data_IF_259648278293
#
_entry.id   IF_259648278293
#
_cell.length_a   1.000
_cell.length_b   1.000
_cell.length_c   1.000
_cell.angle_alpha   90.00
_cell.angle_beta   90.00
_cell.angle_gamma   90.00
#
_symmetry.space_group_name_H-M   'P 1'
#
loop_
_entity.id
_entity.type
_entity.pdbx_description
1 polymer ?
#
# COMPACT_ATOMS: atom_id res chain seq x y z
N UNK A 1 -9.49 1.71 3.96
CA UNK A 1 -8.09 0.19 4.13
C UNK A 1 -8.16 -0.12 2.99
N UNK A 2 -6.90 -0.77 2.40
CA UNK A 2 -7.02 -1.66 1.39
C UNK A 2 -6.15 -2.63 2.08
N UNK A 3 -6.54 -3.84 0.88
CA UNK A 3 -5.62 -5.44 2.05
C UNK A 3 -5.05 -6.23 0.77
N UNK A 4 -3.92 -6.25 0.96
CA UNK A 4 -2.62 -7.20 0.35
C UNK A 4 -3.13 -8.57 0.49
N UNK A 5 -2.07 -8.82 -0.80
CA UNK A 5 -2.49 -10.55 -1.18
C UNK A 5 -2.23 -10.57 -2.49
N UNK A 6 -2.63 -11.64 -2.96
CA UNK A 6 -2.07 -12.30 -4.39
C UNK A 6 -0.64 -12.84 -4.48
N UNK A 7 0.19 -12.88 -3.65
CA UNK A 7 1.33 -13.63 -3.15
C UNK A 7 1.55 -14.69 -4.53
N UNK A 8 2.64 -15.03 -5.01
CA UNK A 8 2.78 -16.61 -5.83
C UNK A 8 3.53 -17.39 -4.89
N UNK A 9 2.81 -18.38 -4.73
CA UNK A 9 3.38 -19.42 -3.90
C UNK A 9 2.76 -21.21 -4.86
N UNK A 10 3.98 -21.60 -4.56
CA UNK A 10 4.45 -23.28 -5.57
C UNK A 10 2.88 -23.91 -5.05
N UNK A 11 2.20 -24.05 -6.26
CA UNK A 11 0.67 -24.58 -7.03
C UNK A 11 -0.88 -23.66 -6.73
N UNK A 12 -0.30 -22.20 -5.88
CA UNK A 12 -1.25 -21.57 -6.20
C UNK A 12 -1.39 -20.47 -7.59
N UNK A 13 -2.83 -21.71 -7.87
CA UNK A 13 -3.79 -21.13 -9.26
C UNK A 13 -4.30 -19.84 -9.62
N UNK A 14 -4.95 -19.28 -10.73
CA UNK A 14 -5.76 -18.20 -10.95
C UNK A 14 -7.24 -18.37 -9.96
N UNK A 15 -7.64 -19.88 -9.57
CA UNK A 15 -8.81 -19.64 -8.92
C UNK A 15 -8.18 -19.69 -7.44
N UNK A 16 -7.64 -20.05 -6.88
CA UNK A 16 -6.93 -19.72 -5.52
C UNK A 16 -6.82 -18.31 -5.23
N UNK A 17 -6.32 -17.68 -5.92
CA UNK A 17 -6.29 -16.32 -6.16
C UNK A 17 -8.08 -15.42 -5.94
N UNK A 18 -8.72 -16.14 -6.78
CA UNK A 18 -10.02 -15.37 -6.57
C UNK A 18 -10.98 -15.46 -5.34
N UNK A 19 -10.32 -16.96 -4.77
CA UNK A 19 -11.37 -17.28 -3.50
C UNK A 19 -10.32 -16.81 -2.69
N UNK A 20 -9.42 -16.49 -2.37
CA UNK A 20 -8.17 -15.39 -1.92
C UNK A 20 -9.02 -14.12 -1.69
N UNK A 21 -9.66 -13.45 -2.59
CA UNK A 21 -10.00 -12.12 -3.10
C UNK A 21 -11.60 -12.22 -2.23
N UNK A 22 -12.35 -13.14 -2.81
CA UNK A 22 -13.12 -13.06 -2.36
C UNK A 22 -13.77 -13.51 -1.13
N UNK A 23 -12.55 -14.28 -0.10
CA UNK A 23 -12.45 -14.29 1.07
C UNK A 23 -12.11 -13.09 1.59
N UNK A 24 -11.70 -12.02 1.60
CA UNK A 24 -11.37 -10.67 1.55
C UNK A 24 -12.44 -9.72 1.39
N UNK A 25 -13.19 -9.77 0.45
CA UNK A 25 -14.14 -9.12 -0.08
C UNK A 25 -15.14 -9.42 1.21
N UNK A 26 -15.25 -10.82 1.66
CA UNK A 26 -16.74 -11.22 2.76
C UNK A 26 -15.83 -10.81 4.24
N UNK A 27 -14.70 -10.39 4.51
CA UNK A 27 -14.15 -9.64 5.55
C UNK A 27 -14.59 -7.65 5.56
N UNK A 28 -15.37 -7.21 4.86
CA UNK A 28 -15.62 -6.04 4.79
C UNK A 28 -14.72 -5.43 3.59
N UNK A 29 -13.65 -5.91 3.45
CA UNK A 29 -12.73 -4.89 1.93
C UNK A 29 -13.31 -4.76 0.92
N UNK A 30 -12.89 -3.84 0.29
CA UNK A 30 -13.42 -3.33 -1.47
C UNK A 30 -11.95 -3.59 -1.89
N UNK A 31 -11.13 -2.70 -1.65
CA UNK A 31 -10.07 -2.92 -2.19
C UNK A 31 -8.88 -3.50 -2.00
N UNK A 32 -8.22 -4.10 -2.99
CA UNK A 32 -7.27 -5.52 -3.13
C UNK A 32 -5.73 -4.54 -3.80
N UNK A 33 -4.68 -5.42 -3.68
CA UNK A 33 -3.24 -5.18 -3.90
C UNK A 33 -3.08 -6.79 -4.12
N UNK A 34 -2.37 -7.08 -5.17
CA UNK A 34 -2.29 -8.42 -5.73
C UNK A 34 -0.73 -8.08 -6.01
N UNK A 35 0.65 -9.24 -5.66
CA UNK A 35 1.80 -8.68 -6.49
C UNK A 35 2.09 -9.01 -8.28
N UNK A 36 2.52 -8.39 -8.46
CA UNK A 36 3.15 -9.10 -9.86
C UNK A 36 4.84 -8.58 -10.14
N UNK A 37 4.90 -9.38 -11.31
CA UNK A 37 6.65 -9.80 -11.06
C UNK A 37 6.98 -10.87 -11.34
N UNK A 38 6.43 -11.49 -10.24
CA UNK A 38 7.19 -12.91 -10.01
C UNK A 38 6.90 -14.14 -11.39
N UNK A 39 5.82 -13.63 -12.21
CA UNK A 39 5.63 -14.50 -13.14
C UNK A 39 6.10 -14.05 -14.41
N UNK A 40 5.92 -14.35 -16.10
CA UNK A 40 5.89 -13.56 -17.07
C UNK A 40 4.80 -12.65 -17.10
N UNK A 41 4.62 -11.67 -18.26
CA UNK A 41 3.56 -10.45 -18.00
C UNK A 41 2.60 -11.41 -18.92
N UNK A 42 2.72 -11.79 -19.41
CA UNK A 42 1.33 -12.56 -19.84
C UNK A 42 0.50 -13.41 -19.09
N UNK A 43 1.17 -13.74 -18.14
CA UNK A 43 0.65 -14.78 -16.87
C UNK A 43 0.43 -13.51 -16.01
N UNK A 44 0.84 -12.89 -15.65
CA UNK A 44 0.11 -11.74 -14.46
C UNK A 44 -0.87 -10.69 -15.30
N UNK A 45 -1.14 -10.62 -16.41
CA UNK A 45 -2.06 -9.59 -17.04
C UNK A 45 -3.19 -10.89 -17.00
N UNK A 46 -3.41 -12.23 -17.03
CA UNK A 46 -3.76 -13.01 -16.97
C UNK A 46 -4.64 -12.95 -15.08
N UNK A 47 -3.56 -12.81 -14.72
CA UNK A 47 -4.10 -12.76 -12.87
C UNK A 47 -4.83 -10.99 -12.65
N UNK A 48 -4.68 -10.74 -13.57
CA UNK A 48 -4.94 -9.07 -13.29
C UNK A 48 -6.53 -9.17 -13.42
N UNK A 49 -6.81 -10.01 -14.80
CA UNK A 49 -7.86 -9.92 -15.62
C UNK A 49 -8.66 -10.86 -14.65
N UNK A 50 -8.34 -11.99 -13.69
CA UNK A 50 -8.87 -12.87 -12.87
C UNK A 50 -9.33 -11.88 -11.59
N UNK A 51 -8.91 -11.20 -10.92
CA UNK A 51 -8.81 -10.45 -9.98
C UNK A 51 -9.89 -9.76 -10.54
N UNK A 52 -9.76 -8.55 -11.21
CA UNK A 52 -10.95 -8.01 -12.08
C UNK A 52 -12.34 -8.37 -11.80
N UNK A 53 -12.50 -9.86 -12.27
CA UNK A 53 -14.09 -10.86 -12.36
C UNK A 53 -14.40 -10.51 -10.89
N UNK A 54 -13.64 -10.68 -9.80
CA UNK A 54 -14.17 -10.67 -8.98
C UNK A 54 -14.23 -9.63 -7.82
N UNK A 55 -13.63 -8.43 -8.20
CA UNK A 55 -13.41 -7.25 -7.41
C UNK A 55 -14.66 -5.93 -8.20
N UNK A 56 -14.80 -6.25 -9.71
CA UNK A 56 -15.64 -5.94 -10.41
C UNK A 56 -15.15 -4.32 -10.74
N UNK A 57 -14.00 -3.80 -9.94
CA UNK A 57 -13.88 -2.04 -10.85
C UNK A 57 -12.36 -2.40 -10.70
N UNK A 58 -11.55 -1.45 -11.62
CA UNK A 58 -10.77 -1.36 -11.68
C UNK A 58 -9.99 0.18 -10.56
N UNK A 59 -11.14 0.80 -9.94
CA UNK A 59 -10.34 1.50 -8.59
C UNK A 59 -10.61 0.82 -7.27
N UNK A 60 -10.71 -0.89 -7.61
CA UNK A 60 -10.31 -1.81 -6.70
C UNK A 60 -9.91 -2.55 -6.44
N UNK A 61 -8.86 -2.37 -7.66
CA UNK A 61 -7.76 -3.43 -7.96
C UNK A 61 -6.58 -2.80 -7.60
N UNK A 62 -5.35 -2.84 -7.04
CA UNK A 62 -4.06 -2.02 -7.21
C UNK A 62 -3.16 -3.56 -7.42
N UNK A 63 -2.01 -3.24 -7.75
CA UNK A 63 -0.88 -4.04 -8.10
C UNK A 63 0.55 -3.49 -7.84
N UNK A 64 1.35 -4.44 -7.49
CA UNK A 64 2.73 -4.66 -6.90
C UNK A 64 3.80 -4.73 -7.11
N UNK A 65 4.86 -4.40 -7.62
CA UNK A 65 6.20 -5.02 -7.98
C UNK A 65 7.16 -5.03 -7.02
N UNK A 66 7.02 -4.70 -5.87
CA UNK A 66 8.28 -4.47 -4.82
C UNK A 66 9.63 -4.57 -5.44
N UNK A 67 9.43 -3.11 -6.40
CA UNK A 67 10.49 -2.55 -6.80
C UNK A 67 11.49 -3.23 -7.67
N UNK A 68 10.94 -4.42 -8.20
CA UNK A 68 11.61 -6.12 -8.66
C UNK A 68 12.37 -5.45 -10.35
N UNK A 69 11.68 -4.77 -11.26
CA UNK A 69 11.41 -4.28 -12.39
C UNK A 69 13.10 -3.19 -12.41
N UNK A 70 13.85 -3.97 -13.58
CA UNK A 70 14.90 -2.61 -14.56
C UNK A 70 13.40 -2.27 -15.35
N UNK A 71 14.64 -1.27 -15.68
CA UNK A 71 13.83 -0.54 -17.44
C UNK A 71 13.15 -0.99 -17.98
N UNK A 72 13.53 -2.06 -18.65
CA UNK A 72 12.98 -2.49 -20.14
C UNK A 72 11.91 -3.60 -19.32
N UNK A 73 11.73 -4.06 -18.32
CA UNK A 73 10.88 -4.77 -17.48
C UNK A 73 9.14 -3.39 -16.80
N UNK A 74 10.11 -3.14 -15.82
CA UNK A 74 9.20 -1.76 -15.76
C UNK A 74 8.14 -1.04 -16.89
N UNK A 75 9.28 -0.45 -17.86
CA UNK A 75 8.17 0.28 -19.13
C UNK A 75 7.28 -0.99 -19.61
N UNK A 76 7.65 -2.17 -19.66
CA UNK A 76 6.74 -3.12 -20.74
C UNK A 76 5.71 -3.61 -19.90
N UNK A 77 5.59 -3.13 -18.14
CA UNK A 77 4.90 -3.44 -17.67
C UNK A 77 3.47 -2.24 -17.18
N UNK A 78 4.42 -1.14 -17.61
CA UNK A 78 3.59 0.26 -17.58
C UNK A 78 2.53 0.12 -18.79
N UNK A 79 3.14 -0.34 -20.06
CA UNK A 79 2.51 -0.43 -20.92
C UNK A 79 1.53 -1.86 -21.24
N UNK A 80 1.72 -2.62 -20.65
CA UNK A 80 0.62 -3.77 -20.28
C UNK A 80 -0.96 -3.40 -19.36
N UNK A 81 -0.31 -2.77 -18.54
CA UNK A 81 -1.47 -2.19 -17.63
C UNK A 81 -2.16 -1.08 -17.65
N UNK A 82 -1.49 -0.64 -18.48
CA UNK A 82 -2.20 0.92 -19.33
C UNK A 82 -4.05 0.81 -19.95
N UNK A 83 -4.29 -0.42 -20.03
CA UNK A 83 -5.11 -0.60 -20.65
C UNK A 83 -6.16 -0.56 -19.47
N UNK A 84 -5.85 -1.54 -18.07
CA UNK A 84 -6.64 -1.63 -17.11
C UNK A 84 -7.82 -0.64 -16.58
N UNK A 85 -6.57 0.43 -16.27
CA UNK A 85 -6.86 1.84 -15.61
C UNK A 85 -7.07 1.19 -13.68
N UNK A 86 -6.22 0.79 -13.50
CA UNK A 86 -5.77 -0.11 -12.36
C UNK A 86 -5.80 1.45 -11.13
N UNK A 87 -6.11 1.52 -9.96
CA UNK A 87 -6.19 2.02 -8.84
C UNK A 87 -4.51 2.42 -8.71
N UNK A 88 -3.54 1.82 -8.81
CA UNK A 88 -2.16 2.17 -9.01
C UNK A 88 -1.49 1.03 -8.99
N UNK A 89 -0.21 1.39 -9.94
CA UNK A 89 0.79 0.03 -9.85
C UNK A 89 1.74 0.76 -8.58
N UNK A 90 2.08 -0.11 -7.68
CA UNK A 90 2.67 0.00 -6.85
C UNK A 90 4.90 -0.23 -6.68
N UNK A 91 5.80 0.63 -6.29
CA UNK A 91 6.96 0.28 -7.06
C UNK A 91 7.46 -0.58 -8.33
N UNK A 92 7.32 0.11 -9.37
CA UNK A 92 7.61 -0.67 -10.42
C UNK A 92 9.26 -0.64 -10.21
N UNK A 93 9.86 -0.30 -10.25
CA UNK A 93 11.30 -0.27 -10.16
C UNK A 93 12.14 -0.10 -8.61
N UNK A 94 13.66 0.04 -8.45
CA UNK A 94 14.68 0.92 -7.22
C UNK A 94 13.64 2.14 -6.78
N UNK A 95 13.37 2.49 -5.68
CA UNK A 95 12.35 2.98 -4.37
C UNK A 95 13.59 4.12 -5.26
N UNK A 96 15.02 4.25 -4.96
CA UNK A 96 15.74 5.69 -5.23
C UNK A 96 15.90 5.65 -6.46
N UNK A 97 15.78 4.50 -7.52
CA UNK A 97 15.84 5.26 -9.22
C UNK A 97 14.48 6.20 -9.54
N UNK A 98 14.69 7.55 -9.05
CA UNK A 98 14.19 8.74 -9.42
C UNK A 98 13.76 8.49 -10.50
N UNK A 99 15.10 8.48 -11.47
CA UNK A 99 15.20 9.06 -13.10
C UNK A 99 14.26 8.09 -14.05
N UNK A 100 14.39 6.52 -13.29
CA UNK A 100 13.36 5.31 -13.71
C UNK A 100 12.42 5.58 -13.65
N UNK A 101 11.97 5.71 -12.19
CA UNK A 101 10.31 6.28 -12.02
C UNK A 101 10.02 7.54 -12.67
N UNK A 102 10.27 8.37 -12.89
CA UNK A 102 10.07 9.29 -13.84
C UNK A 102 9.56 9.22 -15.09
N UNK A 103 10.74 7.99 -15.77
CA UNK A 103 10.23 7.00 -17.14
C UNK A 103 9.04 6.86 -16.98
N UNK A 104 9.01 6.05 -16.23
CA UNK A 104 7.45 5.26 -16.13
C UNK A 104 6.29 5.95 -15.60
N UNK A 105 6.44 7.16 -14.75
CA UNK A 105 5.41 7.59 -14.68
C UNK A 105 5.05 8.89 -15.85
N UNK A 106 5.88 8.98 -17.08
CA UNK A 106 5.91 9.92 -18.16
C UNK A 106 4.70 8.56 -19.24
N UNK A 107 5.49 7.50 -18.70
CA UNK A 107 4.34 6.60 -20.07
C UNK A 107 3.27 5.64 -19.31
N UNK A 108 3.04 6.55 -18.16
CA UNK A 108 1.90 5.54 -17.80
C UNK A 108 0.61 6.56 -17.16
N UNK A 109 -0.69 6.80 -17.34
CA UNK A 109 -1.23 8.06 -17.47
C UNK A 109 -1.99 7.00 -16.21
N UNK A 110 -2.28 5.88 -15.60
CA UNK A 110 -2.70 5.58 -14.28
C UNK A 110 -2.22 5.71 -13.47
N UNK A 111 -2.46 6.15 -11.85
CA UNK A 111 -1.93 6.27 -10.85
C UNK A 111 -0.60 5.36 -10.22
N UNK A 112 0.71 5.68 -9.86
CA UNK A 112 1.61 5.28 -9.22
C UNK A 112 1.22 5.51 -7.75
N UNK A 113 2.06 4.44 -7.30
CA UNK A 113 2.44 4.34 -5.93
C UNK A 113 3.54 4.12 -5.25
N UNK A 114 4.51 4.98 -4.66
CA UNK A 114 5.72 4.19 -4.14
C UNK A 114 5.86 5.36 -2.42
N UNK A 115 7.04 4.53 -1.79
CA UNK A 115 7.63 5.31 -0.89
C UNK A 115 7.51 4.73 0.30
N UNK A 116 6.87 3.01 0.84
CA UNK A 116 7.19 2.48 1.70
C UNK A 116 8.67 2.12 1.82
N UNK A 117 9.58 2.15 1.15
CA UNK A 117 11.18 1.99 1.37
C UNK A 117 11.81 3.53 1.18
N UNK A 118 11.18 4.36 1.58
CA UNK A 118 11.81 5.68 2.01
C UNK A 118 11.70 5.87 3.61
N UNK A 119 12.34 6.34 4.11
CA UNK A 119 12.35 6.25 5.64
C UNK A 119 13.21 7.46 5.87
N UNK A 120 13.68 8.93 5.39
CA UNK A 120 13.23 9.81 5.69
C UNK A 120 12.77 11.64 4.67
N UNK A 121 12.41 12.18 5.38
CA UNK A 121 11.64 13.46 4.71
C UNK A 121 12.47 13.98 3.64
N UNK A 122 13.93 13.55 3.59
CA UNK A 122 14.50 14.27 2.44
C UNK A 122 14.57 13.19 1.47
N UNK A 123 14.53 11.63 1.61
CA UNK A 123 13.92 10.80 1.15
C UNK A 123 12.89 11.10 -0.25
N UNK A 124 12.00 11.48 1.18
CA UNK A 124 10.51 11.39 0.35
C UNK A 124 10.91 13.11 -0.63
N UNK A 125 11.22 14.22 0.14
CA UNK A 125 11.31 15.48 -1.21
C UNK A 125 11.72 14.97 -2.43
N UNK A 126 13.50 14.29 -1.93
CA UNK A 126 13.73 13.62 -3.71
C UNK A 126 13.00 13.24 -4.45
N UNK A 127 11.74 12.03 -4.23
CA UNK A 127 11.07 11.25 -4.48
C UNK A 127 9.79 12.38 -5.53
N UNK A 128 9.57 13.24 -4.77
CA UNK A 128 8.45 14.22 -5.14
C UNK A 128 9.15 15.21 -5.99
N UNK A 129 10.64 15.33 -6.05
CA UNK A 129 11.27 16.49 -6.68
C UNK A 129 11.29 16.07 -7.96
N UNK A 130 12.43 14.48 -7.95
CA UNK A 130 12.76 13.96 -9.31
C UNK A 130 12.01 12.77 -9.95
N UNK A 131 11.37 12.18 -8.66
CA UNK A 131 10.42 10.82 -9.35
C UNK A 131 9.10 10.93 -10.27
N UNK A 132 9.17 11.99 -10.97
CA UNK A 132 8.17 12.12 -11.92
C UNK A 132 6.60 11.84 -11.44
N UNK A 133 6.76 12.23 -10.41
CA UNK A 133 4.90 11.98 -9.91
C UNK A 133 4.04 13.04 -9.88
N UNK A 134 2.93 12.51 -9.63
CA UNK A 134 1.97 13.71 -10.16
C UNK A 134 0.85 13.99 -8.93
N UNK A 135 0.68 15.14 -8.33
CA UNK A 135 0.42 15.22 -6.78
C UNK A 135 -1.55 15.41 -6.98
N UNK A 136 -1.82 15.22 -8.02
CA UNK A 136 -3.15 15.25 -8.71
C UNK A 136 -3.93 13.26 -8.66
N UNK A 137 -2.58 12.84 -8.60
CA UNK A 137 -3.15 11.26 -8.66
C UNK A 137 -2.55 10.36 -7.86
N UNK A 138 -1.30 10.58 -8.24
CA UNK A 138 -0.33 9.45 -7.30
C UNK A 138 -0.33 9.15 -5.90
N UNK A 139 -0.08 7.96 -5.42
CA UNK A 139 -0.08 7.89 -3.58
C UNK A 139 1.63 7.77 -3.58
N UNK A 140 1.48 8.01 -2.38
CA UNK A 140 2.61 8.35 -1.46
C UNK A 140 2.08 7.41 0.05
N UNK A 141 3.31 6.16 -0.19
CA UNK A 141 3.08 5.32 1.05
C UNK A 141 4.38 5.06 2.50
N UNK A 142 4.60 6.28 2.48
CA UNK A 142 5.72 6.07 3.30
C UNK A 142 5.07 5.87 5.11
N UNK A 143 6.17 4.85 5.37
CA UNK A 143 5.62 4.35 6.89
C UNK A 143 5.89 5.12 7.71
N UNK A 144 4.97 5.07 8.54
CA UNK A 144 5.25 5.87 9.99
C UNK A 144 6.49 5.64 11.09
N UNK A 145 6.38 4.01 10.83
CA UNK A 145 7.14 3.47 12.20
C UNK A 145 8.73 3.22 11.65
N UNK A 146 9.10 3.20 9.88
CA UNK A 146 10.12 3.09 9.67
C UNK A 146 10.55 4.90 9.29
N UNK A 147 9.81 5.23 9.55
CA UNK A 147 9.77 6.98 8.76
C UNK A 147 10.51 7.74 10.34
N UNK A 148 11.27 7.26 11.24
CA UNK A 148 11.90 8.24 12.51
C UNK A 148 10.97 8.51 13.34
N UNK A 149 9.25 7.88 13.41
CA UNK A 149 8.18 7.86 14.08
C UNK A 149 7.50 8.86 13.95
N UNK A 150 6.20 9.70 15.08
CA UNK A 150 5.26 10.25 14.12
C UNK A 150 6.32 11.95 13.96
N UNK A 151 6.74 12.41 14.96
CA UNK A 151 7.45 14.24 14.80
C UNK A 151 8.03 14.04 13.40
N UNK A 152 8.40 13.39 13.00
CA UNK A 152 9.46 13.30 11.69
C UNK A 152 8.37 13.31 10.25
N UNK A 153 7.22 12.08 10.82
CA UNK A 153 6.31 11.80 9.67
C UNK A 153 5.79 13.24 9.56
N UNK A 154 4.56 13.72 10.76
CA UNK A 154 4.50 15.30 10.61
C UNK A 154 5.07 16.23 10.11
N UNK A 155 6.76 16.70 10.25
CA UNK A 155 7.59 17.20 9.13
C UNK A 155 7.01 16.66 7.63
N UNK A 156 7.30 15.56 7.60
CA UNK A 156 6.88 15.15 6.01
C UNK A 156 6.16 15.40 5.32
N UNK A 157 4.94 15.41 5.94
CA UNK A 157 3.35 16.17 5.60
C UNK A 157 3.11 17.34 5.22
N UNK A 158 3.81 17.70 6.26
CA UNK A 158 3.74 19.49 6.06
C UNK A 158 5.11 19.83 5.12
N UNK A 159 5.89 19.26 4.57
CA UNK A 159 6.70 19.49 3.40
C UNK A 159 5.65 19.54 2.28
N UNK A 160 5.13 18.17 2.40
CA UNK A 160 4.49 17.70 0.74
C UNK A 160 3.38 18.57 0.66
N UNK A 161 2.79 18.95 1.79
CA UNK A 161 1.67 19.94 1.96
C UNK A 161 2.11 21.02 0.94
N UNK A 162 3.30 21.83 1.37
CA UNK A 162 4.09 23.47 1.01
C UNK A 162 4.16 22.76 -0.69
N UNK A 163 4.38 21.41 -1.06
CA UNK A 163 4.83 21.09 -2.26
C UNK A 163 3.71 20.95 -3.34
N UNK A 164 2.36 21.49 -2.46
CA UNK A 164 1.48 21.20 -3.42
C UNK A 164 0.49 19.39 -3.44
N UNK A 165 0.71 18.71 -2.50
CA UNK A 165 0.61 17.08 -1.98
C UNK A 165 -0.38 17.33 -1.10
N UNK A 166 -2.05 16.44 -1.32
CA UNK A 166 -2.88 16.81 -0.40
C UNK A 166 -2.65 15.40 0.18
N UNK A 167 -2.85 15.72 2.02
CA UNK A 167 -2.77 14.44 2.60
C UNK A 167 -3.75 13.02 2.15
N UNK A 168 -5.25 13.19 1.20
CA UNK A 168 -5.46 12.34 0.67
C UNK A 168 -5.10 11.49 -0.02
N UNK A 169 -3.67 11.82 -0.74
CA UNK A 169 -2.87 11.18 -1.35
C UNK A 169 -1.48 10.09 -0.54
N UNK A 170 -1.66 10.84 0.48
CA UNK A 170 -0.92 9.61 1.48
C UNK A 170 -1.74 8.63 2.05
N UNK A 171 -1.19 6.79 1.96
CA UNK A 171 -1.39 5.72 2.13
C UNK A 171 -0.48 5.01 2.64
N UNK A 172 -0.21 5.27 3.75
CA UNK A 172 0.86 4.25 5.06
C UNK A 172 0.92 3.06 4.08
N UNK A 173 1.90 2.25 4.07
CA UNK A 173 2.55 0.92 4.49
C UNK A 173 2.11 0.33 5.48
N UNK A 174 2.15 -0.93 5.55
CA UNK A 174 2.51 -1.83 7.12
C UNK A 174 1.27 -2.31 7.91
N UNK A 175 0.06 -1.87 7.59
CA UNK A 175 -1.35 -2.56 8.40
C UNK A 175 -0.91 -2.66 9.41
N UNK A 176 -0.52 -1.76 10.21
CA UNK A 176 -0.56 -2.18 11.60
C UNK A 176 -1.45 -0.94 12.79
N UNK A 177 -1.77 -0.74 13.88
CA UNK A 177 -2.12 -0.41 14.42
C UNK A 177 -2.09 1.06 14.89
N UNK A 178 -0.28 1.39 15.26
CA UNK A 178 0.00 2.74 14.81
C UNK A 178 -0.28 3.49 13.33
N UNK A 179 -0.08 2.91 12.22
CA UNK A 179 -0.65 3.36 10.93
C UNK A 179 -1.94 3.70 11.17
N UNK A 180 -3.01 2.74 11.48
CA UNK A 180 -4.36 3.14 11.72
C UNK A 180 -4.65 4.25 12.21
N UNK A 181 -3.90 4.82 13.61
CA UNK A 181 -4.48 5.71 14.41
C UNK A 181 -4.20 7.18 13.53
N UNK A 182 -2.52 6.91 13.06
CA UNK A 182 -2.29 7.89 12.22
C UNK A 182 -2.90 8.48 11.01
N UNK A 183 -3.76 7.82 10.30
CA UNK A 183 -4.35 8.20 9.06
C UNK A 183 -5.70 8.73 9.65
N UNK A 184 -6.15 8.29 10.73
CA UNK A 184 -7.39 8.70 11.30
C UNK A 184 -6.93 10.31 11.84
N UNK A 185 -6.34 10.45 12.86
CA UNK A 185 -5.62 11.22 13.32
C UNK A 185 -5.17 12.52 12.20
N UNK A 186 -4.27 12.04 11.36
CA UNK A 186 -4.07 13.00 10.33
C UNK A 186 -4.92 13.42 8.69
N UNK A 187 -6.00 12.66 9.44
CA UNK A 187 -6.93 12.77 8.15
C UNK A 187 -5.91 12.35 6.71
N UNK A 188 -5.64 11.13 6.87
CA UNK A 188 -5.12 11.13 5.75
C UNK A 188 -5.83 10.00 4.07
N UNK A 189 -5.65 9.56 3.03
CA UNK A 189 -6.13 9.00 1.98
C UNK A 189 -6.56 7.33 2.55
N UNK A 190 -5.75 6.66 3.32
CA UNK A 190 -5.90 5.27 3.75
C UNK A 190 -4.98 4.26 4.38
N UNK A 191 -5.37 3.41 4.60
CA UNK A 191 -3.72 2.60 5.02
C UNK A 191 -4.12 1.04 4.54
N UNK A 192 -3.25 0.16 4.72
CA UNK A 192 -2.62 -1.09 4.57
C UNK A 192 -3.65 -1.87 5.08
N UNK A 193 -3.37 -3.02 4.92
CA UNK A 193 -4.00 -4.02 5.93
C UNK A 193 -3.53 -5.28 5.68
N UNK A 194 -2.91 -6.55 6.61
CA UNK A 194 -2.40 -7.54 6.30
C UNK A 194 -3.51 -8.47 7.57
N UNK A 195 -4.29 -8.65 7.32
CA UNK A 195 -5.18 -9.65 8.51
C UNK A 195 -4.86 -10.94 8.16
N UNK A 196 -4.08 -11.59 9.25
CA UNK A 196 -3.92 -12.80 9.67
C UNK A 196 -2.00 -13.04 8.73
N UNK A 197 -2.01 -12.54 8.61
CA UNK A 197 0.01 -11.57 8.20
C UNK A 197 0.71 -11.63 9.76
N UNK A 198 2.03 -11.53 9.36
CA UNK A 198 2.86 -10.84 10.38
C UNK A 198 2.36 -10.51 11.83
N UNK A 199 1.38 -11.65 12.38
CA UNK A 199 1.27 -11.56 13.85
C UNK A 199 2.75 -11.87 14.84
N UNK A 200 2.21 -10.96 16.11
CA UNK A 200 1.73 -10.67 16.54
C UNK A 200 1.64 -9.38 16.18
N UNK A 201 2.68 -8.62 15.18
CA UNK A 201 3.26 -7.40 14.99
C UNK A 201 2.50 -6.52 14.21
N UNK A 202 1.74 -7.05 13.26
CA UNK A 202 0.86 -6.41 12.61
C UNK A 202 -0.81 -6.61 12.61
N UNK A 203 -1.20 -6.11 11.89
CA UNK A 203 -2.92 -6.08 12.21
C UNK A 203 -3.59 -4.85 12.74
N UNK A 204 -4.55 -4.76 13.56
CA UNK A 204 -5.73 -3.61 14.30
C UNK A 204 -5.88 -4.43 15.63
N UNK A 205 -6.56 -3.42 15.86
CA UNK A 205 -7.12 -3.96 17.45
C UNK A 205 -8.03 -5.18 17.53
N UNK A 206 -7.77 -5.90 18.16
CA UNK A 206 -8.33 -6.91 18.33
C UNK A 206 -10.20 -7.29 18.11
N UNK A 207 -10.87 -6.04 18.38
CA UNK A 207 -12.25 -5.66 18.31
C UNK A 207 -12.52 -4.53 17.15
N UNK A 208 -11.11 -4.44 16.24
CA UNK A 208 -11.60 -3.63 14.90
C UNK A 208 -12.37 -4.73 13.93
N UNK A 209 -13.22 -3.79 13.28
CA UNK A 209 -14.09 -3.81 11.72
C UNK A 209 -14.08 -3.32 11.11
N UNK A 210 -13.51 -4.13 9.63
CA UNK A 210 -13.84 -3.84 8.50
C UNK A 210 -15.22 -3.68 7.66
N UNK A 211 -16.07 -2.67 7.56
CA UNK A 211 -16.99 -2.59 6.77
C UNK A 211 -17.38 -1.88 5.94
N UNK A 212 -17.30 -2.00 4.33
CA UNK A 212 -17.32 -1.52 2.60
C UNK A 212 -15.78 -0.61 2.83
N UNK A 213 -14.96 -1.42 3.30
CA UNK A 213 -13.37 -1.10 2.94
C UNK A 213 -12.79 0.39 4.07
N UNK A 214 -13.50 0.44 4.58
CA UNK A 214 -13.37 1.43 5.77
C UNK A 214 -13.75 0.64 7.33
N UNK A 215 -12.74 1.16 8.14
CA UNK A 215 -12.09 0.30 9.19
C UNK A 215 -12.53 1.58 10.84
N UNK A 216 -13.12 1.55 11.58
CA UNK A 216 -13.05 2.36 12.59
C UNK A 216 -12.08 2.51 13.38
N UNK A 217 -11.70 3.54 13.98
CA UNK A 217 -10.49 3.55 14.97
C UNK A 217 -11.47 3.36 16.18
N UNK A 218 -10.65 2.43 17.17
CA UNK A 218 -10.74 2.18 18.49
C UNK A 218 -10.51 2.95 19.40
N UNK A 219 -11.97 3.21 20.12
CA UNK A 219 -12.26 4.13 21.27
C UNK A 219 -11.26 4.15 22.63
N UNK A 220 -10.45 4.16 22.40
CA UNK A 220 -9.05 3.93 23.16
C UNK A 220 -7.96 5.21 22.63
N UNK A 221 -7.22 6.00 24.07
CA UNK A 221 -6.61 7.39 24.00
C UNK A 221 -4.79 6.41 23.62
N UNK A 222 -4.53 7.49 22.58
CA UNK A 222 -3.11 7.26 21.68
C UNK A 222 -3.14 6.37 21.09
N UNK A 223 -2.46 5.84 20.84
CA UNK A 223 -2.33 4.42 19.02
C UNK A 223 -3.17 3.36 19.47
N UNK A 224 -3.66 2.81 20.61
CA UNK A 224 -4.41 1.95 21.07
C UNK A 224 -3.98 0.57 20.78
N UNK A 225 -2.55 0.26 21.29
CA UNK A 225 -2.12 -0.81 21.19
C UNK A 225 -2.59 -1.78 22.46
N UNK A 226 -2.94 -1.67 23.28
CA UNK A 226 -3.59 -2.40 24.18
C UNK A 226 -4.94 -3.27 24.03
N UNK A 227 -5.57 -3.06 22.74
CA UNK A 227 -6.42 -3.04 22.12
C UNK A 227 -6.44 -4.52 21.34
N UNK A 228 -4.69 -4.66 20.83
CA UNK A 228 -4.45 -6.15 20.38
C UNK A 228 -3.69 -6.89 21.42
N UNK A 229 -4.48 -7.64 21.99
CA UNK A 229 -3.88 -8.46 23.21
C UNK A 229 -2.59 -9.52 23.04
N UNK A 230 -2.21 -9.96 21.97
CA UNK A 230 -0.95 -10.69 21.65
C UNK A 230 0.13 -9.77 21.53
N UNK A 231 0.35 -8.24 20.47
CA UNK A 231 0.83 -7.43 20.76
C UNK A 231 1.42 -7.00 22.10
N UNK A 232 0.35 -6.82 22.73
CA UNK A 232 0.58 -5.90 24.28
C UNK A 232 1.04 -6.60 25.06
N UNK A 233 1.03 -8.30 25.18
CA UNK A 233 1.35 -8.80 25.62
C UNK A 233 3.44 -9.24 25.39
N UNK A 234 3.48 -8.96 24.77
CA UNK A 234 4.54 -9.16 24.24
C UNK A 234 5.74 -7.48 24.38
N UNK A 235 4.88 -6.59 24.22
CA UNK A 235 5.20 -5.27 24.95
C UNK A 235 5.42 -5.20 26.47
N UNK A 236 4.54 -5.48 27.59
CA UNK A 236 4.58 -5.64 28.57
C UNK A 236 6.05 -6.02 28.80
N UNK A 237 6.25 -7.35 28.46
CA UNK A 237 7.23 -8.60 29.12
C UNK A 237 8.79 -7.86 28.42
N UNK A 238 8.87 -6.94 27.63
CA UNK A 238 9.58 -5.63 26.71
C UNK A 238 10.28 -5.06 28.28
N UNK A 239 9.40 -4.62 28.66
CA UNK A 239 9.36 -3.60 29.89
C UNK A 239 9.57 -3.82 31.50
N UNK A 240 9.54 -4.99 31.45
CA UNK A 240 9.93 -5.65 32.70
C UNK A 240 11.62 -6.42 32.64
#
# INVERSE_FOLDING_TARGET
>A
CYVGGGWYEPGKGIGDLQDEIRAKLDQGYQTMKIKVGGAPIAQDVKRIEAALKVVKSSDNLAVDANAAFDRGRALAYAGALAPFGLRWFEEPCDPLDYALLADVAHGYDAPLATGENLFSTQDVHNLVSYGGLRNDRDILQMDVPQSYGIVQFSRTLAMLEQLGWQRKSVFPHGGNQMTLAIVGGFGLGGCEAYPGVFGPFAGFADDARVEKGTIDLPDRPGIGFEGQNALYAVMKELLN
#
